data_IF_485963547873
#
_entry.id   IF_485963547873
#
_cell.length_a   1.000
_cell.length_b   1.000
_cell.length_c   1.000
_cell.angle_alpha   90.00
_cell.angle_beta   90.00
_cell.angle_gamma   90.00
#
_symmetry.space_group_name_H-M   'P 1'
#
loop_
_entity.id
_entity.type
_entity.pdbx_description
1 polymer ?
#
# COMPACT_ATOMS: atom_id res chain seq x y z
N UNK A 1 13.26 5.73 28.97
CA UNK A 1 13.12 7.04 29.41
C UNK A 1 12.10 7.69 29.42
N UNK A 2 11.03 8.10 30.79
CA UNK A 2 9.81 8.74 30.52
C UNK A 2 10.57 10.33 30.60
N UNK A 3 10.26 11.07 29.55
CA UNK A 3 10.30 12.47 30.16
C UNK A 3 10.58 13.32 30.93
N UNK A 4 11.66 13.54 31.85
CA UNK A 4 11.84 14.36 33.20
C UNK A 4 11.10 15.62 32.69
N UNK A 5 10.89 16.60 34.03
CA UNK A 5 10.30 17.88 33.64
C UNK A 5 9.41 18.36 32.72
N UNK A 6 8.45 17.31 31.94
CA UNK A 6 7.33 17.84 31.24
C UNK A 6 6.05 17.69 31.83
N UNK A 7 5.34 18.65 32.43
CA UNK A 7 3.77 18.96 32.48
C UNK A 7 2.98 18.36 31.37
N UNK A 8 2.17 17.03 31.34
CA UNK A 8 1.57 17.05 30.54
C UNK A 8 0.54 17.41 29.33
N UNK A 9 0.68 18.03 28.49
CA UNK A 9 -0.36 18.83 27.72
C UNK A 9 -1.36 18.47 26.79
N UNK A 10 -2.07 17.02 27.66
CA UNK A 10 -2.95 16.29 27.01
C UNK A 10 -4.27 16.97 27.95
N UNK A 11 -4.66 17.64 28.84
CA UNK A 11 -6.12 18.22 28.78
C UNK A 11 -6.68 17.25 29.53
N UNK A 12 -5.97 16.65 30.68
CA UNK A 12 -7.13 15.51 30.97
C UNK A 12 -7.18 14.17 29.88
N UNK A 13 -6.87 14.36 28.77
CA UNK A 13 -7.09 12.70 28.37
C UNK A 13 -5.90 11.85 28.27
N UNK A 14 -5.27 12.05 29.29
CA UNK A 14 -4.30 11.23 29.50
C UNK A 14 -4.49 9.42 29.25
N UNK A 15 -4.23 8.64 28.97
CA UNK A 15 -4.00 7.23 28.69
C UNK A 15 -4.24 7.03 30.56
N UNK A 16 -5.18 6.14 30.85
CA UNK A 16 -5.95 5.82 31.96
C UNK A 16 -4.90 4.23 32.50
N UNK A 17 -4.93 3.79 31.15
CA UNK A 17 -3.71 2.29 31.59
C UNK A 17 -2.37 2.06 30.71
N UNK A 18 -1.47 0.64 30.86
CA UNK A 18 -0.40 0.51 29.79
C UNK A 18 -0.85 0.27 28.50
N UNK A 19 -0.52 0.16 27.67
CA UNK A 19 -0.71 0.04 26.52
C UNK A 19 -0.75 -1.92 25.74
N UNK A 20 -0.28 -2.46 27.07
CA UNK A 20 -0.34 -4.34 27.02
C UNK A 20 0.85 -4.21 25.62
N UNK A 21 1.34 -3.62 25.35
CA UNK A 21 2.19 -3.65 24.45
C UNK A 21 3.51 -4.86 25.20
N UNK A 22 4.51 -5.56 24.26
CA UNK A 22 5.65 -6.20 24.36
C UNK A 22 6.22 -5.12 24.76
N UNK A 23 7.61 -5.15 26.01
CA UNK A 23 8.36 -4.21 25.86
C UNK A 23 9.63 -4.76 25.40
N UNK A 24 10.53 -5.50 24.46
CA UNK A 24 11.00 -6.46 24.41
C UNK A 24 12.57 -5.48 24.01
N UNK A 25 13.51 -5.70 24.35
CA UNK A 25 14.75 -5.13 23.98
C UNK A 25 15.00 -5.49 22.33
N UNK A 26 15.65 -4.68 21.73
CA UNK A 26 15.87 -5.47 20.61
C UNK A 26 16.60 -6.38 20.04
N UNK A 27 17.65 -7.02 20.93
CA UNK A 27 18.11 -8.18 20.57
C UNK A 27 17.11 -9.54 20.71
N UNK A 28 16.27 -9.35 21.96
CA UNK A 28 14.79 -10.00 22.14
C UNK A 28 13.81 -10.21 21.16
N UNK A 29 13.78 -8.55 20.46
CA UNK A 29 12.59 -8.58 19.37
C UNK A 29 13.43 -9.31 17.95
N UNK A 30 14.55 -8.87 17.57
CA UNK A 30 15.83 -9.79 16.27
C UNK A 30 15.25 -11.25 16.55
N UNK A 31 15.43 -11.56 17.70
CA UNK A 31 15.60 -13.36 17.84
C UNK A 31 14.17 -13.87 17.67
N UNK A 32 13.35 -12.91 18.31
CA UNK A 32 11.63 -13.29 17.90
C UNK A 32 11.43 -13.51 17.08
N UNK A 33 11.35 -12.39 15.69
CA UNK A 33 11.20 -12.61 14.60
C UNK A 33 12.35 -13.38 13.54
N UNK A 34 13.36 -13.11 13.69
CA UNK A 34 14.36 -14.48 13.19
C UNK A 34 13.58 -15.96 13.01
N UNK A 35 13.03 -15.83 14.46
CA UNK A 35 12.57 -17.37 15.23
C UNK A 35 11.07 -17.55 14.42
N UNK A 36 10.57 -16.49 13.61
CA UNK A 36 9.59 -16.66 13.31
C UNK A 36 9.42 -16.93 11.74
N UNK A 37 9.93 -16.44 10.96
CA UNK A 37 10.62 -16.14 9.69
C UNK A 37 10.99 -17.90 9.39
N UNK A 38 11.60 -18.31 10.56
CA UNK A 38 11.99 -19.89 10.21
C UNK A 38 10.70 -20.74 9.94
N UNK A 39 9.67 -20.29 10.59
CA UNK A 39 8.21 -21.24 10.97
C UNK A 39 7.44 -20.67 9.32
N UNK A 40 7.85 -20.07 8.82
CA UNK A 40 6.69 -19.84 7.73
C UNK A 40 7.72 -20.44 6.02
N UNK A 41 7.23 -20.90 5.76
CA UNK A 41 7.49 -21.18 3.94
C UNK A 41 7.38 -20.03 3.12
N UNK A 42 8.56 -19.64 1.98
CA UNK A 42 9.05 -18.66 1.27
C UNK A 42 9.19 -18.92 -0.25
N UNK A 43 8.46 -18.10 -1.16
CA UNK A 43 9.05 -18.26 -2.33
C UNK A 43 10.31 -18.32 -2.82
N UNK A 44 10.92 -17.88 -1.51
CA UNK A 44 12.68 -17.47 -1.64
C UNK A 44 13.06 -19.29 -1.47
N UNK A 45 12.64 -20.24 -0.61
CA UNK A 45 13.24 -21.18 -0.45
C UNK A 45 12.85 -22.46 -1.34
N UNK A 46 12.15 -22.46 -2.09
CA UNK A 46 11.40 -23.12 -3.38
C UNK A 46 10.43 -22.86 -3.96
N UNK A 47 9.89 -23.73 -4.49
CA UNK A 47 8.75 -23.93 -5.99
C UNK A 47 7.27 -23.63 -4.22
N UNK A 48 6.96 -22.59 -5.27
CA UNK A 48 5.31 -21.88 -4.42
C UNK A 48 4.51 -21.96 -5.23
N UNK A 49 3.60 -23.39 -5.55
CA UNK A 49 2.89 -23.49 -6.77
C UNK A 49 1.45 -23.39 -6.47
N UNK A 50 0.95 -21.89 -5.84
CA UNK A 50 -0.41 -21.29 -5.82
C UNK A 50 -0.73 -20.86 -7.05
N UNK A 51 -2.34 -21.75 -7.51
CA UNK A 51 -3.13 -21.15 -8.50
C UNK A 51 -3.82 -20.01 -8.43
N UNK A 52 -3.60 -18.84 -9.60
CA UNK A 52 -4.35 -17.98 -9.59
C UNK A 52 -3.39 -16.32 -8.37
N UNK A 53 -2.93 -17.38 -7.93
CA UNK A 53 -1.48 -16.14 -7.12
C UNK A 53 -0.49 -15.93 -7.90
N UNK A 54 -0.32 -16.12 -9.00
CA UNK A 54 0.66 -15.82 -9.88
C UNK A 54 2.27 -15.42 -8.73
N UNK A 55 2.65 -16.75 -8.23
CA UNK A 55 3.64 -16.87 -6.98
C UNK A 55 5.23 -17.00 -7.91
N UNK A 56 5.75 -15.46 -8.79
CA UNK A 56 6.56 -15.29 -9.52
C UNK A 56 7.55 -15.06 -8.91
N UNK A 57 9.11 -15.10 -9.10
CA UNK A 57 10.31 -14.53 -8.33
C UNK A 57 9.62 -13.06 -8.04
N UNK A 58 10.38 -12.35 -6.93
CA UNK A 58 10.23 -11.09 -6.38
C UNK A 58 11.60 -10.69 -6.53
N UNK A 59 12.20 -9.75 -7.61
CA UNK A 59 13.33 -9.45 -7.44
C UNK A 59 14.20 -8.36 -6.39
N UNK A 60 15.10 -8.51 -5.64
CA UNK A 60 15.61 -7.79 -5.05
C UNK A 60 15.73 -6.47 -4.48
N UNK A 61 16.47 -6.37 -6.22
CA UNK A 61 16.46 -5.07 -6.86
C UNK A 61 15.18 -4.36 -6.43
N UNK A 62 13.83 -4.38 -6.70
CA UNK A 62 12.47 -3.83 -6.57
C UNK A 62 12.77 -3.58 -5.04
N UNK A 63 12.97 -3.85 -3.93
CA UNK A 63 13.49 -3.33 -2.74
C UNK A 63 14.20 -2.38 -2.62
N UNK A 64 15.50 -2.52 -3.38
CA UNK A 64 16.49 -1.37 -3.17
C UNK A 64 15.72 -0.08 -3.78
N UNK A 65 15.33 -0.20 -4.73
CA UNK A 65 14.39 0.81 -5.28
C UNK A 65 13.51 1.51 -5.02
N UNK A 66 12.29 0.54 -4.03
CA UNK A 66 11.56 1.33 -2.89
C UNK A 66 12.32 2.18 -2.03
N UNK A 67 13.12 1.63 -1.64
CA UNK A 67 13.97 2.52 -0.51
C UNK A 67 14.84 3.86 -1.19
N UNK A 68 14.40 4.01 -2.06
CA UNK A 68 15.72 4.95 -2.87
C UNK A 68 15.09 6.60 -1.91
N UNK A 69 16.06 7.02 -1.50
CA UNK A 69 16.14 8.20 -0.82
C UNK A 69 15.27 9.28 -1.86
N UNK A 70 14.34 9.74 -0.94
CA UNK A 70 13.32 10.93 -2.01
C UNK A 70 12.00 10.26 -2.11
N UNK A 71 12.41 8.70 -2.03
CA UNK A 71 11.00 8.09 -2.90
C UNK A 71 10.54 7.85 -1.43
N UNK A 72 11.24 6.97 -0.55
CA UNK A 72 10.50 6.19 0.53
C UNK A 72 9.60 7.57 1.82
N UNK A 73 10.47 8.66 1.99
CA UNK A 73 10.09 9.87 2.61
C UNK A 73 9.23 10.34 2.30
N UNK A 74 8.54 10.48 0.86
CA UNK A 74 7.54 11.18 0.41
C UNK A 74 6.25 11.34 1.46
N UNK A 75 6.07 12.72 1.73
CA UNK A 75 4.88 12.97 2.49
C UNK A 75 3.18 13.03 1.30
N UNK A 76 2.41 12.49 1.33
CA UNK A 76 1.48 12.34 0.35
C UNK A 76 0.81 13.81 -0.19
N UNK A 77 0.80 14.43 0.88
CA UNK A 77 0.49 15.93 1.19
C UNK A 77 1.47 17.10 0.70
N UNK A 78 2.67 16.67 0.32
CA UNK A 78 3.88 17.62 0.28
C UNK A 78 3.74 18.57 -1.53
N UNK A 79 4.45 19.59 -1.11
CA UNK A 79 3.84 20.53 -2.41
C UNK A 79 4.01 19.48 -3.58
N UNK A 80 3.52 19.25 -5.01
CA UNK A 80 3.61 18.60 -6.15
C UNK A 80 4.80 18.92 -6.34
N UNK A 81 5.37 20.24 -6.91
CA UNK A 81 6.80 20.52 -6.83
C UNK A 81 7.78 20.15 -6.75
N UNK A 82 7.69 19.53 -5.64
CA UNK A 82 8.65 18.96 -4.59
C UNK A 82 9.04 16.97 -4.95
N UNK A 83 7.75 16.52 -5.85
CA UNK A 83 7.58 15.42 -5.97
C UNK A 83 7.30 14.73 -7.73
N UNK A 84 8.15 15.52 -7.99
CA UNK A 84 8.06 15.32 -9.65
C UNK A 84 8.26 14.13 -10.07
N UNK A 85 9.43 13.65 -9.68
CA UNK A 85 9.87 12.05 -10.02
C UNK A 85 9.02 11.17 -9.65
N UNK A 86 7.68 11.26 -8.47
CA UNK A 86 7.42 10.17 -8.03
C UNK A 86 6.00 10.13 -9.23
N UNK A 87 5.53 11.57 -9.79
CA UNK A 87 4.52 11.73 -10.26
C UNK A 87 5.08 11.05 -12.06
N UNK A 88 6.46 11.37 -12.11
CA UNK A 88 7.03 10.81 -13.43
C UNK A 88 6.73 9.21 -13.45
N UNK A 89 7.25 8.92 -12.67
CA UNK A 89 7.15 7.24 -12.24
C UNK A 89 5.73 6.49 -12.55
N UNK A 90 4.54 7.06 -11.87
CA UNK A 90 3.43 7.14 -11.69
C UNK A 90 2.71 6.95 -13.05
N UNK A 91 3.35 8.02 -13.78
CA UNK A 91 2.71 8.20 -15.54
C UNK A 91 3.31 7.11 -16.15
N UNK A 92 4.81 6.71 -16.11
CA UNK A 92 5.69 6.20 -17.11
C UNK A 92 4.38 4.77 -17.09
N UNK A 93 4.55 4.80 -15.59
CA UNK A 93 3.77 2.79 -15.63
C UNK A 93 2.24 2.89 -15.71
N UNK A 94 1.66 3.92 -15.94
CA UNK A 94 0.03 4.08 -15.49
C UNK A 94 0.34 3.65 -17.74
N UNK A 95 1.07 4.81 -18.40
CA UNK A 95 1.58 4.29 -19.95
C UNK A 95 1.76 2.86 -20.62
N UNK A 96 2.44 1.96 -20.01
CA UNK A 96 2.78 1.08 -19.84
C UNK A 96 2.20 0.02 -19.24
N UNK A 97 0.58 0.18 -18.70
CA UNK A 97 -0.52 -0.70 -18.63
C UNK A 97 -1.35 -0.24 -19.43
N UNK A 98 -1.43 1.28 -19.74
CA UNK A 98 -2.32 1.38 -21.21
C UNK A 98 -2.13 1.05 -22.61
N UNK A 99 -1.21 0.82 -22.69
CA UNK A 99 -0.16 -0.07 -23.80
C UNK A 99 -0.58 -1.00 -23.91
N UNK A 100 -0.29 -2.29 -22.96
CA UNK A 100 -0.38 -3.29 -22.50
C UNK A 100 -1.76 -3.96 -22.57
N UNK A 101 -2.74 -3.12 -21.92
CA UNK A 101 -3.93 -3.21 -21.57
C UNK A 101 -5.12 -2.68 -22.97
N UNK A 102 -4.63 -1.85 -23.79
CA UNK A 102 -5.38 -1.60 -25.02
C UNK A 102 -6.48 -0.38 -24.31
N UNK A 103 -6.31 -0.08 -22.80
CA UNK A 103 -7.08 1.15 -22.59
C UNK A 103 -7.01 2.36 -22.29
N UNK A 104 -7.80 3.42 -22.63
CA UNK A 104 -7.57 4.52 -22.66
C UNK A 104 -6.80 5.26 -21.47
N UNK A 105 -7.41 4.94 -20.43
CA UNK A 105 -7.31 5.51 -19.12
C UNK A 105 -6.77 4.33 -18.21
N UNK A 106 -5.99 4.11 -17.03
CA UNK A 106 -6.11 3.65 -15.73
C UNK A 106 -5.83 4.33 -14.78
N UNK A 107 -6.58 4.02 -13.30
CA UNK A 107 -7.02 4.50 -12.25
C UNK A 107 -5.76 3.91 -11.55
N UNK A 108 -5.16 5.01 -10.59
CA UNK A 108 -3.85 4.50 -9.81
C UNK A 108 -4.03 4.49 -8.77
N UNK A 109 -5.00 4.66 -7.79
CA UNK A 109 -5.33 4.78 -6.72
C UNK A 109 -6.03 3.28 -6.00
N UNK A 110 -6.59 2.23 -6.82
CA UNK A 110 -6.93 0.93 -6.08
C UNK A 110 -5.80 0.12 -5.33
N UNK A 111 -5.86 -0.46 -4.49
CA UNK A 111 -4.92 -0.78 -3.61
C UNK A 111 -4.48 -2.39 -3.87
N UNK A 112 -5.49 -2.48 -4.44
CA UNK A 112 -5.74 -4.82 -4.40
C UNK A 112 -6.99 -4.90 -5.96
N UNK A 113 -6.80 -5.97 -6.37
CA UNK A 113 -7.64 -6.42 -7.01
C UNK A 113 -9.27 -6.24 -7.26
N UNK A 114 -9.95 -6.89 -6.31
CA UNK A 114 -10.96 -6.25 -5.47
C UNK A 114 -11.54 -4.92 -5.29
N UNK A 115 -10.58 -4.13 -4.79
CA UNK A 115 -10.60 -2.81 -4.53
C UNK A 115 -10.68 -1.93 -6.57
N UNK A 116 -9.89 -2.66 -7.14
CA UNK A 116 -9.89 -2.65 -8.54
C UNK A 116 -10.88 -2.81 -9.25
N UNK A 117 -12.31 -3.81 -8.91
CA UNK A 117 -13.29 -4.35 -9.56
C UNK A 117 -14.22 -3.30 -8.76
N UNK A 118 -14.24 -3.25 -7.11
CA UNK A 118 -15.24 -2.12 -7.11
C UNK A 118 -15.17 -1.21 -7.79
N UNK A 119 -13.70 -0.20 -8.19
CA UNK A 119 -13.46 1.24 -8.54
C UNK A 119 -14.17 0.72 -10.13
N UNK A 120 -13.90 -0.30 -10.84
CA UNK A 120 -14.46 -0.18 -12.43
C UNK A 120 -16.15 -0.13 -11.60
N UNK A 121 -16.22 -1.28 -11.11
CA UNK A 121 -18.07 -0.98 -11.23
C UNK A 121 -18.83 0.12 -10.85
N UNK A 122 -18.15 0.91 -9.81
CA UNK A 122 -18.50 2.13 -9.75
C UNK A 122 -18.31 3.00 -10.64
N UNK A 123 -17.08 3.11 -11.87
CA UNK A 123 -16.95 4.30 -12.67
C UNK A 123 -17.97 3.37 -13.93
N UNK A 124 -18.57 2.13 -14.17
CA UNK A 124 -19.87 1.67 -15.18
C UNK A 124 -21.14 2.80 -14.92
N UNK A 125 -21.17 2.47 -13.03
CA UNK A 125 -22.29 3.16 -12.78
C UNK A 125 -22.60 4.17 -12.72
N UNK A 126 -21.40 5.36 -12.94
CA UNK A 126 -21.52 7.21 -12.67
C UNK A 126 -21.69 7.29 -14.36
N UNK A 127 -20.87 6.42 -15.51
CA UNK A 127 -21.21 6.39 -16.92
C UNK A 127 -22.55 6.13 -17.18
N UNK A 128 -23.64 5.23 -16.57
CA UNK A 128 -24.93 4.83 -16.86
C UNK A 128 -25.97 6.20 -16.23
N UNK A 129 -25.14 6.81 -15.20
CA UNK A 129 -25.86 7.89 -14.64
C UNK A 129 -26.27 9.17 -15.66
N UNK A 130 -24.69 9.30 -15.82
CA UNK A 130 -24.36 10.64 -16.92
C UNK A 130 -25.15 10.47 -18.10
N UNK A 131 -25.42 9.16 -18.64
CA UNK A 131 -26.06 8.83 -19.90
C UNK A 131 -27.85 8.90 -19.32
N UNK A 132 -28.33 9.37 -18.23
CA UNK A 132 -29.81 9.05 -17.98
C UNK A 132 -30.04 7.59 -17.85
N UNK A 133 -29.44 6.83 -18.02
CA UNK A 133 -29.90 5.19 -17.84
C UNK A 133 -29.88 4.44 -16.18
N UNK A 134 -29.52 5.62 -15.48
CA UNK A 134 -29.55 4.86 -14.03
C UNK A 134 -31.06 4.33 -13.78
N UNK A 135 -32.40 4.48 -13.99
CA UNK A 135 -33.81 3.93 -13.75
C UNK A 135 -33.72 2.25 -14.76
N UNK A 136 -33.16 2.59 -15.88
CA UNK A 136 -33.25 1.28 -16.23
C UNK A 136 -32.23 0.28 -16.45
N UNK A 137 -30.82 0.80 -15.94
CA UNK A 137 -29.47 -0.24 -15.43
C UNK A 137 -28.94 0.09 -14.37
N UNK A 138 -30.00 -1.10 -13.57
CA UNK A 138 -30.06 -0.78 -12.37
C UNK A 138 -28.69 -2.02 -11.53
N UNK A 139 -28.27 -2.67 -12.23
CA UNK A 139 -27.59 -3.96 -12.00
C UNK A 139 -26.27 -3.12 -13.04
N UNK A 140 -24.86 -3.46 -12.36
CA UNK A 140 -23.51 -3.32 -13.02
C UNK A 140 -23.52 -4.40 -12.54
#
# INVERSE_FOLDING_TARGET
>A
PKPKNRTGRLGGVARKQATGLPGLSEPQTVRHYMRLSQKNYAIDLGLFPLGSCTMKHNPRLNEKLARLPGFADIHPLQPQATVQGALELIDELATWLKTLTGMPAVAMSPKAGAHGEFCGMMAIRQALVARGEAETRKRV
#
